data_IF_795378167340
#
_entry.id   IF_795378167340
#
_cell.length_a   1.000
_cell.length_b   1.000
_cell.length_c   1.000
_cell.angle_alpha   90.00
_cell.angle_beta   90.00
_cell.angle_gamma   90.00
#
_symmetry.space_group_name_H-M   'P 1'
#
loop_
_entity.id
_entity.type
_entity.pdbx_description
1 polymer ?
#
# COMPACT_ATOMS: atom_id res chain seq x y z
N UNK A 1 1.62 -87.78 -6.16
CA UNK A 1 1.98 -87.56 -5.13
C UNK A 1 3.81 -87.24 -5.26
N UNK A 2 3.80 -86.17 -4.79
CA UNK A 2 4.81 -85.47 -4.88
C UNK A 2 5.25 -84.00 -5.13
N UNK A 3 5.29 -83.35 -4.06
CA UNK A 3 5.47 -82.22 -3.91
C UNK A 3 6.72 -82.59 -2.71
N UNK A 4 8.15 -81.70 -2.66
CA UNK A 4 7.86 -80.67 -2.11
C UNK A 4 8.78 -79.13 -2.35
N UNK A 5 9.26 -77.80 -2.41
CA UNK A 5 8.53 -77.30 -1.79
C UNK A 5 8.99 -75.89 -1.87
N UNK A 6 8.02 -74.61 -1.84
CA UNK A 6 8.66 -73.19 -2.13
C UNK A 6 10.32 -72.78 -1.19
N UNK A 7 10.85 -72.31 -1.95
CA UNK A 7 12.06 -71.72 -0.90
C UNK A 7 12.02 -70.43 -0.73
N UNK A 8 11.43 -70.08 0.27
CA UNK A 8 11.08 -68.64 1.17
C UNK A 8 12.41 -67.64 1.09
N UNK A 9 12.98 -66.99 -0.18
CA UNK A 9 14.09 -65.76 0.63
C UNK A 9 14.24 -65.41 1.56
N UNK A 10 14.54 -64.97 2.62
CA UNK A 10 15.00 -64.26 4.07
C UNK A 10 16.01 -63.16 2.99
N UNK A 11 14.96 -61.88 3.27
CA UNK A 11 16.02 -60.87 2.89
C UNK A 11 16.89 -60.36 4.26
N UNK A 12 17.65 -61.25 4.17
CA UNK A 12 18.75 -60.65 5.03
C UNK A 12 18.83 -59.32 5.14
N UNK A 13 18.54 -58.46 5.15
CA UNK A 13 19.27 -56.92 5.33
C UNK A 13 20.30 -56.63 6.24
N UNK A 14 21.36 -56.98 5.52
CA UNK A 14 22.84 -56.55 6.18
C UNK A 14 22.68 -54.70 6.71
N UNK A 15 23.30 -55.07 8.07
CA UNK A 15 23.00 -53.91 8.73
C UNK A 15 23.18 -52.08 8.27
N UNK A 16 24.27 -52.26 6.92
CA UNK A 16 24.36 -51.38 6.13
C UNK A 16 23.01 -50.76 5.15
N UNK A 17 21.99 -51.39 4.70
CA UNK A 17 21.22 -51.17 4.33
C UNK A 17 20.18 -50.76 5.29
N UNK A 18 19.97 -51.42 6.50
CA UNK A 18 18.93 -50.38 7.65
C UNK A 18 19.96 -48.92 7.82
N UNK A 19 20.55 -49.10 8.28
CA UNK A 19 21.60 -47.75 8.46
C UNK A 19 20.98 -46.88 7.25
N UNK A 20 21.45 -47.19 6.20
CA UNK A 20 21.19 -46.38 5.18
C UNK A 20 19.50 -45.66 4.66
N UNK A 21 18.31 -46.55 4.54
CA UNK A 21 17.02 -46.70 5.03
C UNK A 21 16.67 -45.56 5.87
N UNK A 22 16.98 -45.78 7.41
CA UNK A 22 17.10 -44.87 8.39
C UNK A 22 17.39 -43.62 8.10
N UNK A 23 18.71 -43.36 7.69
CA UNK A 23 19.68 -42.40 7.09
C UNK A 23 18.69 -40.91 6.04
N UNK A 24 18.74 -42.13 5.32
CA UNK A 24 17.21 -41.93 3.97
C UNK A 24 15.88 -41.23 4.32
N UNK A 25 15.20 -41.83 5.38
CA UNK A 25 14.79 -41.83 6.03
C UNK A 25 14.89 -39.96 6.83
N UNK A 26 15.83 -40.03 7.81
CA UNK A 26 15.72 -38.77 8.86
C UNK A 26 15.83 -37.75 8.03
N UNK A 27 16.89 -37.48 6.40
CA UNK A 27 16.67 -36.35 5.50
C UNK A 27 15.49 -36.44 4.91
N UNK A 28 14.80 -37.52 4.33
CA UNK A 28 13.18 -36.78 4.09
C UNK A 28 12.27 -36.43 5.20
N UNK A 29 12.28 -36.74 6.38
CA UNK A 29 11.95 -36.21 7.55
C UNK A 29 12.27 -34.29 7.85
N UNK A 30 13.68 -34.34 7.86
CA UNK A 30 13.76 -32.78 8.35
C UNK A 30 13.64 -31.90 6.88
N UNK A 31 13.74 -32.69 5.65
CA UNK A 31 12.70 -31.75 4.66
C UNK A 31 11.57 -31.29 4.71
N UNK A 32 11.03 -32.32 4.61
CA UNK A 32 9.55 -31.84 5.06
C UNK A 32 8.96 -31.68 6.58
N UNK A 33 9.63 -31.12 7.29
CA UNK A 33 9.55 -30.44 8.42
C UNK A 33 10.07 -28.68 8.05
N UNK A 34 10.93 -28.94 7.51
CA UNK A 34 12.14 -27.66 6.67
C UNK A 34 10.80 -26.59 6.28
N UNK A 35 9.98 -27.86 5.03
CA UNK A 35 9.19 -27.34 4.13
C UNK A 35 7.75 -26.93 4.84
N UNK A 36 7.55 -27.27 5.68
CA UNK A 36 6.32 -27.88 6.51
C UNK A 36 6.32 -26.01 7.37
N UNK A 37 7.45 -25.75 7.75
CA UNK A 37 7.60 -24.69 8.78
C UNK A 37 7.68 -23.59 7.99
N UNK A 38 8.76 -23.19 6.63
CA UNK A 38 8.70 -22.58 6.00
C UNK A 38 7.56 -22.03 4.98
N UNK A 39 6.61 -23.19 4.23
CA UNK A 39 5.20 -23.06 4.15
C UNK A 39 5.55 -23.41 2.62
N UNK A 40 4.67 -23.26 1.44
CA UNK A 40 4.95 -23.77 0.10
C UNK A 40 5.42 -22.89 -0.58
N UNK A 41 6.42 -23.52 -1.80
CA UNK A 41 6.81 -22.52 -2.55
C UNK A 41 5.54 -22.20 -3.25
N UNK A 42 4.68 -22.73 -3.45
CA UNK A 42 3.15 -22.03 -4.47
C UNK A 42 2.73 -20.91 -3.44
N UNK A 43 2.57 -21.14 -2.85
CA UNK A 43 1.87 -20.22 -1.54
C UNK A 43 2.86 -18.58 -1.44
N UNK A 44 3.77 -19.03 -1.49
CA UNK A 44 5.00 -17.86 -1.97
C UNK A 44 5.22 -17.39 -2.81
N UNK A 45 4.79 -18.16 -3.85
CA UNK A 45 5.03 -17.63 -5.13
C UNK A 45 3.90 -16.37 -5.17
N UNK A 46 2.05 -16.80 -4.83
CA UNK A 46 1.13 -15.86 -5.19
C UNK A 46 1.31 -14.74 -4.02
N UNK A 47 2.17 -14.89 -2.73
CA UNK A 47 2.73 -13.97 -1.99
C UNK A 47 2.93 -13.03 -2.85
N UNK A 48 4.12 -12.96 -3.54
CA UNK A 48 5.05 -12.60 -4.51
C UNK A 48 4.14 -11.42 -5.61
N UNK A 49 3.22 -12.04 -6.29
CA UNK A 49 2.51 -11.67 -7.51
C UNK A 49 1.23 -10.78 -6.70
N UNK A 50 0.74 -11.30 -5.54
CA UNK A 50 -0.08 -10.18 -4.58
C UNK A 50 0.48 -8.94 -4.44
N UNK A 51 1.83 -9.23 -4.12
CA UNK A 51 2.42 -8.10 -3.42
C UNK A 51 2.85 -7.10 -4.64
N UNK A 52 2.96 -7.96 -5.88
CA UNK A 52 3.16 -6.87 -7.08
C UNK A 52 1.60 -6.07 -7.71
N UNK A 53 0.77 -7.03 -7.39
CA UNK A 53 -0.08 -6.61 -7.91
C UNK A 53 -0.99 -5.54 -6.96
N UNK A 54 -1.04 -4.97 -5.63
CA UNK A 54 -0.92 -4.10 -4.91
C UNK A 54 0.15 -2.93 -4.94
N UNK A 55 1.55 -2.98 -5.22
CA UNK A 55 2.30 -2.09 -5.30
C UNK A 55 1.87 -2.02 -6.52
N UNK A 56 1.69 -2.35 -8.41
CA UNK A 56 1.42 -1.79 -9.29
C UNK A 56 -0.18 -0.68 -9.06
N UNK A 57 -1.07 -0.98 -8.17
CA UNK A 57 -2.31 -0.67 -8.11
C UNK A 57 -1.84 0.69 -7.37
N UNK A 58 -0.98 0.61 -6.34
CA UNK A 58 -0.50 1.69 -5.58
C UNK A 58 -0.02 3.02 -6.53
N UNK A 59 0.90 2.58 -7.53
CA UNK A 59 1.66 2.99 -8.09
C UNK A 59 0.46 3.57 -9.38
N UNK A 60 -0.09 2.83 -9.84
CA UNK A 60 -1.44 3.74 -10.76
C UNK A 60 -2.24 4.48 -9.86
N UNK A 61 -2.70 4.13 -8.82
CA UNK A 61 -3.31 4.71 -8.46
C UNK A 61 -2.94 6.81 -7.92
N UNK A 62 -1.50 6.74 -7.59
CA UNK A 62 -0.58 7.88 -7.62
C UNK A 62 -0.15 8.54 -9.20
N UNK A 63 0.00 7.77 -10.40
CA UNK A 63 -0.08 7.84 -11.29
C UNK A 63 -1.46 9.13 -11.94
N UNK A 64 -2.67 8.14 -11.10
CA UNK A 64 -3.88 8.90 -11.79
C UNK A 64 -4.11 10.17 -10.82
N UNK A 65 -3.78 10.25 -10.09
CA UNK A 65 -3.58 11.70 -8.80
C UNK A 65 -2.81 12.68 -9.24
N UNK A 66 -1.99 12.18 -10.43
CA UNK A 66 -0.70 13.11 -11.06
C UNK A 66 -1.38 13.86 -12.34
N UNK A 67 -1.92 12.89 -12.73
CA UNK A 67 -2.88 12.79 -14.26
C UNK A 67 -3.89 14.07 -14.02
N UNK A 68 -4.56 13.82 -13.10
CA UNK A 68 -5.81 15.06 -12.31
C UNK A 68 -5.39 16.34 -11.98
N UNK A 69 -4.10 16.09 -11.17
CA UNK A 69 -3.48 17.57 -10.82
C UNK A 69 -3.24 18.45 -11.73
N UNK A 70 -3.04 17.66 -13.20
CA UNK A 70 -2.17 18.43 -14.38
C UNK A 70 -3.61 18.54 -15.11
N UNK A 71 -4.69 17.97 -15.30
CA UNK A 71 -5.72 17.49 -16.36
C UNK A 71 -6.71 18.12 -16.30
N UNK A 72 -6.94 18.43 -14.66
CA UNK A 72 -8.41 18.32 -14.05
C UNK A 72 -9.30 17.48 -14.41
N UNK A 73 -9.03 16.67 -14.88
CA UNK A 73 -10.08 15.10 -14.83
C UNK A 73 -9.35 14.19 -14.61
N UNK A 74 -10.31 12.85 -14.26
CA UNK A 74 -9.28 11.80 -14.38
C UNK A 74 -9.52 11.36 -15.91
N UNK A 75 -8.10 10.12 -16.04
CA UNK A 75 -7.70 9.72 -17.26
C UNK A 75 -8.82 8.53 -18.01
N UNK A 76 -9.07 8.63 -18.95
CA UNK A 76 -10.04 7.74 -19.67
C UNK A 76 -10.08 6.28 -19.86
N UNK A 77 -8.43 6.29 -19.62
CA UNK A 77 -7.90 4.68 -19.27
C UNK A 77 -6.68 4.73 -18.85
N UNK A 78 -6.04 3.37 -18.04
CA UNK A 78 -4.90 3.15 -17.63
C UNK A 78 -3.54 3.90 -18.95
N UNK A 79 -4.00 3.19 -20.68
CA UNK A 79 -2.62 3.73 -21.69
C UNK A 79 -2.88 5.63 -21.77
N UNK A 80 -3.86 5.98 -21.40
CA UNK A 80 -3.64 7.66 -21.00
C UNK A 80 -2.13 7.89 -20.09
N UNK A 81 -2.70 7.51 -18.95
CA UNK A 81 -1.03 7.21 -17.79
C UNK A 81 -0.08 7.11 -18.31
N UNK A 82 0.35 6.32 -19.77
CA UNK A 82 1.48 6.20 -20.11
C UNK A 82 2.45 6.79 -21.18
N UNK A 83 1.30 7.80 -21.75
CA UNK A 83 1.63 8.94 -22.59
C UNK A 83 1.85 10.09 -21.88
N UNK A 84 1.14 10.32 -20.93
CA UNK A 84 1.23 11.59 -20.27
C UNK A 84 1.78 11.64 -18.84
N UNK A 85 2.20 10.06 -18.28
CA UNK A 85 2.73 10.15 -17.00
C UNK A 85 4.38 10.25 -17.50
N UNK A 86 4.51 11.74 -16.76
CA UNK A 86 6.40 11.85 -16.37
C UNK A 86 6.47 11.92 -15.46
N UNK A 87 6.64 10.30 -14.97
CA UNK A 87 7.54 10.58 -13.18
C UNK A 87 8.98 10.37 -13.76
N UNK A 88 9.84 11.69 -13.49
CA UNK A 88 11.23 11.51 -13.92
C UNK A 88 11.85 11.80 -14.73
N UNK A 89 10.88 12.65 -16.10
CA UNK A 89 11.16 13.13 -17.40
C UNK A 89 11.89 11.63 -18.36
N UNK A 90 11.02 10.24 -17.49
CA UNK A 90 11.04 8.84 -18.60
C UNK A 90 9.64 8.77 -19.02
N UNK A 91 9.42 8.89 -21.05
CA UNK A 91 8.03 8.54 -21.63
C UNK A 91 7.77 6.87 -20.59
N UNK A 92 7.02 6.51 -20.71
CA UNK A 92 6.42 4.94 -20.88
C UNK A 92 6.66 4.77 -19.70
N UNK A 93 7.01 5.20 -18.34
CA UNK A 93 7.60 4.91 -17.14
C UNK A 93 6.08 3.82 -16.82
N UNK A 94 5.46 4.23 -16.24
CA UNK A 94 3.67 3.24 -16.29
C UNK A 94 3.76 1.76 -16.88
N UNK A 95 4.09 1.71 -17.91
CA UNK A 95 3.73 0.42 -19.22
C UNK A 95 3.48 -0.88 -18.21
N UNK A 96 4.70 -0.98 -17.73
CA UNK A 96 4.82 -2.71 -17.06
C UNK A 96 3.67 -2.47 -15.65
N UNK A 97 3.87 -1.72 -15.32
CA UNK A 97 2.84 -1.48 -13.87
C UNK A 97 1.16 -1.59 -14.22
N UNK A 98 0.66 -1.44 -15.44
CA UNK A 98 -0.63 -1.34 -15.56
C UNK A 98 -1.29 -2.98 -16.22
N UNK A 99 -0.23 -3.92 -15.95
CA UNK A 99 -0.13 -4.95 -16.48
C UNK A 99 -0.28 -5.96 -15.19
N UNK A 100 -0.80 -6.97 -15.03
CA UNK A 100 -1.03 -7.82 -14.31
C UNK A 100 0.21 -9.23 -14.08
N UNK A 101 1.56 -9.38 -13.05
CA UNK A 101 2.65 -9.42 -13.11
C UNK A 101 2.38 -11.42 -13.60
N UNK A 102 1.25 -12.04 -13.23
CA UNK A 102 1.14 -13.39 -13.47
C UNK A 102 0.31 -13.25 -15.14
N UNK A 103 -0.76 -12.94 -14.82
CA UNK A 103 -1.54 -12.49 -16.25
C UNK A 103 -1.51 -12.29 -17.39
N UNK A 104 -0.32 -11.04 -17.47
CA UNK A 104 -0.22 -10.36 -18.34
C UNK A 104 -1.28 -9.48 -19.07
N UNK A 105 -2.43 -9.29 -18.00
CA UNK A 105 -3.61 -9.00 -18.39
C UNK A 105 -3.60 -7.23 -17.68
N UNK A 106 -3.92 -6.28 -19.03
CA UNK A 106 -4.49 -5.31 -18.13
C UNK A 106 -4.95 -5.28 -16.76
N UNK A 107 -4.80 -4.43 -15.68
CA UNK A 107 -6.01 -3.92 -14.96
C UNK A 107 -7.26 -3.29 -15.45
N UNK A 108 -7.90 -3.71 -14.51
CA UNK A 108 -9.31 -3.17 -14.73
C UNK A 108 -9.35 -2.08 -13.98
N UNK A 109 -9.65 -0.94 -15.01
CA UNK A 109 -9.99 0.65 -14.31
C UNK A 109 -11.25 1.35 -15.15
N UNK A 110 -12.03 1.61 -13.92
CA UNK A 110 -13.10 2.27 -14.32
C UNK A 110 -13.28 3.62 -13.60
N UNK A 111 -13.82 4.83 -14.97
CA UNK A 111 -14.29 6.50 -13.60
C UNK A 111 -15.70 6.26 -13.62
N UNK A 112 -15.91 6.23 -12.01
CA UNK A 112 -17.72 6.68 -11.73
C UNK A 112 -18.24 7.73 -11.39
N UNK A 113 -17.32 8.45 -11.44
CA UNK A 113 -17.30 9.94 -10.99
C UNK A 113 -15.97 10.74 -11.31
N UNK A 114 -16.56 12.16 -11.49
CA UNK A 114 -16.37 13.74 -12.04
C UNK A 114 -14.39 12.72 -11.17
N UNK A 115 -14.27 12.51 -9.76
CA UNK A 115 -13.29 12.37 -8.98
C UNK A 115 -13.19 11.02 -8.52
N UNK A 116 -14.12 9.80 -9.35
CA UNK A 116 -14.19 8.95 -7.88
C UNK A 116 -14.05 7.72 -9.48
N UNK A 117 -12.72 7.07 -9.54
CA UNK A 117 -12.27 5.68 -10.26
C UNK A 117 -12.53 4.33 -9.33
N UNK A 118 -12.63 3.21 -10.04
CA UNK A 118 -12.31 1.68 -9.52
C UNK A 118 -11.14 1.87 -9.99
N UNK A 119 -10.49 0.36 -9.37
CA UNK A 119 -9.13 -0.29 -9.76
C UNK A 119 -9.45 -1.10 -9.29
N UNK A 120 -9.62 -2.84 -10.08
CA UNK A 120 -9.36 -4.02 -10.04
C UNK A 120 -8.17 -5.20 -10.30
N UNK A 121 -7.94 -5.66 -8.90
CA UNK A 121 -7.24 -6.69 -9.22
C UNK A 121 -7.85 -7.96 -8.62
N UNK A 122 -7.14 -8.85 -9.78
CA UNK A 122 -7.54 -11.00 -8.74
C UNK A 122 -6.54 -10.98 -7.99
N UNK A 123 -6.81 -10.93 -6.91
CA UNK A 123 -5.56 -11.63 -5.48
C UNK A 123 -5.60 -13.09 -5.72
N UNK A 124 -4.51 -13.89 -5.19
CA UNK A 124 -4.49 -15.40 -4.68
C UNK A 124 -5.03 -15.55 -3.45
N UNK A 125 -4.25 -14.88 -2.47
CA UNK A 125 -4.30 -14.53 -1.07
C UNK A 125 -4.95 -13.59 -0.67
N UNK A 126 -6.04 -13.90 0.69
CA UNK A 126 -6.53 -12.73 1.32
C UNK A 126 -5.06 -11.84 1.89
N UNK A 127 -5.70 -10.64 2.20
CA UNK A 127 -4.37 -9.57 2.44
C UNK A 127 -4.00 -10.25 3.96
N UNK A 128 -4.31 -10.79 4.93
CA UNK A 128 -4.28 -11.64 6.08
C UNK A 128 -3.01 -12.40 5.48
N UNK A 129 -3.75 -13.09 5.30
CA UNK A 129 -2.76 -14.36 4.56
C UNK A 129 -1.21 -13.80 3.81
N UNK A 130 -1.68 -13.02 2.98
CA UNK A 130 -1.01 -11.64 1.99
C UNK A 130 0.63 -11.56 2.75
N UNK A 131 -0.01 -10.57 4.09
CA UNK A 131 0.81 -9.85 5.08
C UNK A 131 1.87 -11.16 6.49
N UNK A 132 1.46 -12.21 6.05
CA UNK A 132 1.76 -13.24 7.39
C UNK A 132 3.07 -13.30 7.29
N UNK A 133 3.80 -13.37 5.81
CA UNK A 133 5.58 -13.59 6.21
C UNK A 133 6.19 -12.09 5.34
N UNK A 134 5.83 -10.90 5.49
CA UNK A 134 6.23 -9.63 4.87
C UNK A 134 5.21 -8.45 5.79
N UNK A 135 5.97 -8.37 6.89
CA UNK A 135 5.40 -7.40 7.62
C UNK A 135 5.66 -6.18 6.87
N UNK A 136 4.53 -5.61 6.42
CA UNK A 136 4.09 -4.09 5.45
C UNK A 136 4.78 -2.99 7.20
N UNK A 137 5.85 -2.26 6.77
CA UNK A 137 6.37 -1.98 7.55
C UNK A 137 6.63 -2.32 9.35
N UNK A 138 7.23 -3.65 9.43
CA UNK A 138 7.38 -4.21 10.49
C UNK A 138 6.59 -4.16 11.97
N UNK A 139 5.16 -4.05 11.52
CA UNK A 139 4.17 -4.05 12.54
C UNK A 139 3.85 -5.55 12.85
N UNK A 140 3.56 -6.19 13.46
CA UNK A 140 2.95 -7.39 13.89
C UNK A 140 1.30 -7.07 14.13
N UNK A 141 0.78 -7.61 12.95
CA UNK A 141 -0.82 -7.45 12.97
C UNK A 141 -1.43 -8.59 13.52
N UNK A 142 -1.07 -7.88 14.99
CA UNK A 142 -2.05 -8.97 16.29
C UNK A 142 -3.50 -8.16 16.91
N UNK A 143 -3.39 -6.49 16.54
CA UNK A 143 -4.94 -5.99 16.13
C UNK A 143 -5.49 -5.03 14.91
N UNK A 144 -6.81 -4.95 14.91
CA UNK A 144 -7.31 -4.34 13.65
C UNK A 144 -6.12 -2.76 14.02
N UNK A 145 -5.60 -2.50 12.76
CA UNK A 145 -4.85 -0.93 12.62
C UNK A 145 -6.01 0.35 13.53
N UNK A 146 -5.63 0.66 14.60
CA UNK A 146 -5.43 1.87 15.06
C UNK A 146 -5.35 2.94 14.22
N UNK A 147 -5.93 3.88 13.27
CA UNK A 147 -5.10 4.87 12.26
C UNK A 147 -4.44 5.62 12.79
N UNK A 148 -3.10 5.71 12.35
CA UNK A 148 -2.11 6.60 12.57
C UNK A 148 -2.38 7.79 12.65
N UNK A 149 -2.38 8.64 13.48
CA UNK A 149 -2.77 10.08 13.32
C UNK A 149 -1.52 10.63 12.54
N UNK A 150 -1.34 10.74 11.22
CA UNK A 150 -0.62 11.54 10.05
C UNK A 150 -1.51 11.83 8.98
N UNK A 151 -2.06 12.91 9.20
CA UNK A 151 -2.71 13.52 8.31
C UNK A 151 -2.42 13.09 6.52
N UNK A 152 -1.71 12.09 6.23
CA UNK A 152 -1.58 11.67 5.07
C UNK A 152 -3.29 10.77 5.19
N UNK A 153 -4.15 11.19 3.95
CA UNK A 153 -5.17 9.71 3.86
C UNK A 153 -4.84 8.85 2.78
N UNK A 154 -4.53 8.09 4.38
CA UNK A 154 -3.03 6.21 3.71
C UNK A 154 -5.25 5.67 2.86
N UNK A 155 -4.64 5.06 2.04
CA UNK A 155 -5.85 4.04 1.31
C UNK A 155 -5.70 2.94 1.94
N UNK A 156 -7.30 2.85 2.00
CA UNK A 156 -7.14 1.55 2.90
C UNK A 156 -7.08 0.06 1.47
N UNK A 157 -6.01 -0.82 1.64
CA UNK A 157 -6.09 -1.77 0.61
C UNK A 157 -5.92 -3.07 1.15
N UNK A 158 -6.67 -3.13 2.14
CA UNK A 158 -7.42 -4.60 2.51
C UNK A 158 -8.37 -5.22 1.25
N UNK A 159 -7.72 -6.09 1.11
CA UNK A 159 -8.88 -6.98 0.13
C UNK A 159 -9.06 -8.62 0.61
N UNK A 160 -9.96 -9.24 0.31
CA UNK A 160 -10.13 -10.57 -0.08
C UNK A 160 -9.12 -11.27 -0.79
N UNK A 161 -9.33 -12.86 -0.89
CA UNK A 161 -8.91 -13.50 -1.94
C UNK A 161 -9.38 -13.49 -3.66
N UNK A 162 -9.43 -13.24 -4.17
CA UNK A 162 -10.09 -13.50 -5.72
C UNK A 162 -10.58 -11.69 -5.86
N UNK A 163 -11.38 -11.77 -7.21
CA UNK A 163 -11.32 -10.24 -7.63
C UNK A 163 -12.16 -8.87 -6.77
N UNK A 164 -11.10 -8.34 -6.49
CA UNK A 164 -11.35 -7.36 -5.59
C UNK A 164 -11.22 -6.25 -6.44
N UNK A 165 -12.04 -4.92 -6.02
CA UNK A 165 -12.01 -3.41 -7.29
C UNK A 165 -11.84 -2.61 -5.61
N UNK A 166 -11.01 -1.66 -5.55
CA UNK A 166 -10.79 -0.59 -4.35
C UNK A 166 -11.62 0.87 -5.17
N UNK A 167 -12.22 1.59 -4.69
CA UNK A 167 -13.19 2.72 -5.04
C UNK A 167 -12.30 3.78 -4.30
N UNK A 168 -11.64 4.38 -5.41
CA UNK A 168 -10.53 5.34 -4.94
C UNK A 168 -10.92 6.48 -5.41
N UNK A 169 -10.68 7.92 -4.87
CA UNK A 169 -11.02 9.28 -5.48
C UNK A 169 -9.68 9.77 -5.45
N UNK A 170 -9.51 10.39 -6.69
CA UNK A 170 -8.42 11.29 -7.05
C UNK A 170 -8.53 12.75 -6.50
N UNK A 171 -7.92 12.59 -5.34
CA UNK A 171 -7.44 14.14 -4.49
C UNK A 171 -6.25 14.75 -5.37
N UNK A 172 -6.82 16.02 -5.89
CA UNK A 172 -5.73 17.24 -5.93
C UNK A 172 -4.42 16.56 -4.80
N UNK A 173 -3.85 16.41 -5.11
CA UNK A 173 -2.22 16.58 -4.20
C UNK A 173 -1.67 17.48 -4.14
N UNK A 174 -2.47 19.02 -4.47
CA UNK A 174 -2.59 20.06 -4.19
C UNK A 174 -3.59 20.77 -3.14
N UNK A 175 -4.21 19.83 -2.67
CA UNK A 175 -5.29 20.02 -1.82
C UNK A 175 -4.54 19.15 -0.67
N UNK A 176 -3.74 18.35 -0.55
CA UNK A 176 -2.40 17.97 0.17
C UNK A 176 -1.15 18.36 0.82
N UNK A 177 -0.61 19.45 0.01
CA UNK A 177 0.81 20.06 0.88
C UNK A 177 1.28 21.00 -0.76
N UNK A 178 0.62 22.22 -0.81
CA UNK A 178 1.36 23.09 -1.98
C UNK A 178 2.38 23.50 -1.44
N UNK A 179 3.22 23.40 -0.10
CA UNK A 179 4.56 23.61 0.33
C UNK A 179 4.87 22.73 1.35
N UNK A 180 6.61 22.28 1.45
CA UNK A 180 7.05 21.23 2.25
C UNK A 180 8.56 21.48 1.94
N UNK A 181 9.19 20.44 3.03
CA UNK A 181 10.75 20.19 2.59
C UNK A 181 11.19 19.82 1.32
N UNK A 182 10.25 19.17 0.19
CA UNK A 182 10.83 18.92 -0.70
C UNK A 182 10.68 20.37 -2.45
N UNK A 183 9.42 21.12 -1.40
CA UNK A 183 8.81 22.43 -2.23
C UNK A 183 8.85 23.42 -1.70
N UNK A 184 9.65 23.99 -1.28
CA UNK A 184 9.62 25.19 -0.56
C UNK A 184 9.03 26.99 -1.58
N UNK A 185 8.63 27.25 -0.94
CA UNK A 185 7.98 28.39 -0.81
C UNK A 185 9.09 29.58 -1.67
N UNK A 186 8.56 30.54 -2.34
CA UNK A 186 9.11 32.11 -3.21
C UNK A 186 9.63 32.15 -1.87
N UNK A 187 10.91 33.36 -2.65
CA UNK A 187 11.52 34.53 -1.94
C UNK A 187 10.54 34.87 -0.67
N UNK A 188 10.42 35.13 0.21
CA UNK A 188 9.38 36.06 1.17
C UNK A 188 7.89 35.77 1.52
N UNK A 189 7.61 34.39 1.24
CA UNK A 189 7.17 33.55 1.73
C UNK A 189 7.08 32.47 2.57
N UNK A 190 6.09 32.07 3.45
CA UNK A 190 6.01 31.12 4.27
C UNK A 190 5.46 29.69 4.09
N UNK A 191 5.32 28.41 4.67
CA UNK A 191 5.16 27.11 3.90
C UNK A 191 4.15 27.35 5.36
N UNK A 192 2.94 27.13 5.66
CA UNK A 192 1.85 27.22 6.63
C UNK A 192 0.35 26.00 6.24
N UNK A 193 0.27 25.66 7.26
CA UNK A 193 -1.02 24.63 7.57
C UNK A 193 -2.31 25.58 8.14
N UNK A 194 -3.12 26.05 7.29
CA UNK A 194 -3.95 26.82 8.13
C UNK A 194 -5.40 26.08 8.47
N UNK A 195 -6.22 26.68 9.51
CA UNK A 195 -7.36 25.65 10.27
C UNK A 195 -8.34 25.38 8.76
N UNK A 196 -8.80 26.05 8.08
CA UNK A 196 -10.04 25.96 7.26
C UNK A 196 -9.04 25.87 5.63
N UNK A 197 -8.12 25.40 5.68
CA UNK A 197 -7.48 24.19 4.22
C UNK A 197 -6.99 23.31 4.59
N UNK A 198 -7.03 22.23 3.73
CA UNK A 198 -6.68 20.88 3.58
C UNK A 198 -5.15 21.20 2.89
N UNK A 199 -4.00 20.75 3.79
CA UNK A 199 -2.67 20.99 3.53
C UNK A 199 -2.05 21.93 3.80
N UNK A 200 -1.00 21.83 3.66
CA UNK A 200 0.30 22.88 3.54
C UNK A 200 0.05 24.56 2.40
N UNK A 201 -0.18 25.63 2.64
CA UNK A 201 0.19 26.62 1.55
C UNK A 201 1.34 27.52 1.52
N UNK A 202 1.49 27.90 0.73
CA UNK A 202 2.49 29.36 0.60
C UNK A 202 1.45 30.41 1.00
N UNK A 203 1.93 31.24 2.14
CA UNK A 203 1.54 32.50 2.52
C UNK A 203 2.54 33.65 2.62
N UNK A 204 2.53 34.92 2.71
CA UNK A 204 3.03 35.60 2.68
C UNK A 204 3.99 35.72 3.84
N UNK A 205 5.30 36.14 4.50
CA UNK A 205 6.02 35.94 5.68
C UNK A 205 5.52 36.49 6.79
N UNK A 206 4.67 36.16 7.49
CA UNK A 206 3.83 37.30 8.79
C UNK A 206 2.83 37.39 8.98
N UNK A 207 2.27 37.25 7.28
CA UNK A 207 0.59 37.13 7.14
C UNK A 207 -0.34 36.22 7.06
N UNK A 208 0.33 35.01 8.25
CA UNK A 208 -0.42 33.70 8.45
C UNK A 208 -1.31 33.98 8.85
N UNK A 209 -1.92 34.68 9.77
CA UNK A 209 -3.25 34.57 10.47
C UNK A 209 -4.16 35.54 9.97
N UNK A 210 -3.56 36.01 8.86
CA UNK A 210 -4.43 36.87 8.39
C UNK A 210 -5.19 35.98 6.81
N UNK A 211 -3.92 35.01 6.62
CA UNK A 211 -4.03 34.22 5.34
C UNK A 211 -5.29 32.87 6.38
N UNK A 212 -5.31 32.50 7.17
CA UNK A 212 -6.17 32.16 8.11
C UNK A 212 -7.72 32.25 8.11
N UNK A 213 -7.71 33.84 8.00
CA UNK A 213 -9.19 34.33 8.49
C UNK A 213 -9.60 34.80 9.70
N UNK A 214 -8.31 34.68 10.44
CA UNK A 214 -8.70 34.83 11.96
C UNK A 214 -8.32 36.19 12.58
N UNK A 215 -8.93 37.05 12.78
CA UNK A 215 -8.71 38.66 12.88
C UNK A 215 -8.33 39.08 14.56
N UNK A 216 -9.12 38.07 15.48
CA UNK A 216 -9.20 38.98 16.97
C UNK A 216 -7.56 37.50 17.73
N UNK A 217 -7.76 36.55 17.51
CA UNK A 217 -6.42 35.57 17.98
C UNK A 217 -5.55 34.40 17.28
N UNK A 218 -4.65 34.93 16.85
CA UNK A 218 -4.13 33.75 16.56
C UNK A 218 -2.99 32.73 16.81
N UNK A 219 -2.43 31.75 16.88
CA UNK A 219 -1.21 30.96 17.62
C UNK A 219 -0.44 30.33 16.38
N UNK A 220 0.90 30.28 16.29
CA UNK A 220 1.93 29.78 15.33
C UNK A 220 2.65 28.77 15.64
N UNK A 221 2.52 28.02 15.52
CA UNK A 221 3.97 27.17 16.06
C UNK A 221 5.02 26.84 15.54
N UNK A 222 6.20 26.62 16.25
CA UNK A 222 7.63 26.92 15.78
C UNK A 222 7.54 24.91 15.09
N UNK A 223 6.99 25.02 13.84
CA UNK A 223 7.26 23.90 13.47
C UNK A 223 7.33 23.80 11.90
N UNK A 224 8.10 23.32 10.69
CA UNK A 224 7.36 23.11 9.15
C UNK A 224 6.80 21.71 9.01
N UNK A 225 6.15 22.45 7.87
CA UNK A 225 5.35 23.66 8.13
C UNK A 225 4.22 24.09 9.03
N UNK A 226 4.56 25.77 9.09
CA UNK A 226 4.19 26.35 10.66
C UNK A 226 2.73 26.18 11.04
N UNK A 227 2.30 25.38 12.01
CA UNK A 227 0.84 25.09 11.87
C UNK A 227 0.21 26.32 12.75
N UNK A 228 -0.97 27.06 11.94
CA UNK A 228 -1.41 27.81 12.40
C UNK A 228 -2.99 27.52 13.07
N UNK A 229 -2.88 28.02 14.24
CA UNK A 229 -4.41 27.90 14.95
C UNK A 229 -5.58 29.29 15.52
N UNK A 230 -6.32 28.79 15.25
CA UNK A 230 -7.49 30.02 15.96
C UNK A 230 -7.35 30.00 17.23
N UNK A 231 -7.68 30.98 17.95
CA UNK A 231 -8.65 31.02 18.91
C UNK A 231 -10.01 30.82 19.35
N UNK A 232 -10.25 29.48 20.06
CA UNK A 232 -11.61 29.58 20.00
C UNK A 232 -12.19 30.68 20.71
N UNK A 233 -13.66 31.21 20.63
CA UNK A 233 -14.18 32.48 21.16
C UNK A 233 -13.98 31.87 22.37
N UNK A 234 -13.79 32.73 23.89
CA UNK A 234 -13.68 32.04 25.33
C UNK A 234 -15.18 31.73 25.22
N UNK A 235 -15.38 30.74 25.84
CA UNK A 235 -16.62 30.07 25.89
C UNK A 235 -17.42 31.16 27.06
N UNK A 236 -18.11 31.67 26.89
CA UNK A 236 -18.84 32.40 28.27
C UNK A 236 -19.40 31.56 29.07
N UNK A 237 -18.91 31.16 30.19
CA UNK A 237 -19.20 30.08 31.18
C UNK A 237 -20.71 30.54 31.60
N UNK A 238 -21.24 29.73 31.85
CA UNK A 238 -22.98 29.91 32.54
C UNK A 238 -22.58 31.04 33.67
N UNK A 239 -23.88 32.11 33.08
CA UNK A 239 -24.30 32.90 33.64
C UNK A 239 -25.48 32.24 34.71
N UNK A 240 -25.31 32.08 35.98
CA UNK A 240 -25.79 31.93 36.92
C UNK A 240 -26.93 33.07 37.11
N UNK A 241 -28.50 33.25 36.54
CA UNK A 241 -29.12 33.50 37.09
C UNK A 241 -29.95 33.15 38.75
#
# INVERSE_FOLDING_TARGET
MGSPTGRKGSVTMTVPRVFAGLASLAVVATVAVGLFLAGSPNKERMRQFDGQRLSHLQTISSAVDAFYDTSTRLPESLAELSLNGNYLGKPGYYTEQTVDPATKQPYEYRVVSDKVYELCAVFDLTFAEAQAQQPYMGYPVAEPMRPYPLGMGVQDWTHPAGRHCFTLNAEERTARVACGLTNPCAAGQTCATLPNRKGSTCVPAGKECLAAGCPDACTIAESYPVQVRCAMPADSGPVLK
#
